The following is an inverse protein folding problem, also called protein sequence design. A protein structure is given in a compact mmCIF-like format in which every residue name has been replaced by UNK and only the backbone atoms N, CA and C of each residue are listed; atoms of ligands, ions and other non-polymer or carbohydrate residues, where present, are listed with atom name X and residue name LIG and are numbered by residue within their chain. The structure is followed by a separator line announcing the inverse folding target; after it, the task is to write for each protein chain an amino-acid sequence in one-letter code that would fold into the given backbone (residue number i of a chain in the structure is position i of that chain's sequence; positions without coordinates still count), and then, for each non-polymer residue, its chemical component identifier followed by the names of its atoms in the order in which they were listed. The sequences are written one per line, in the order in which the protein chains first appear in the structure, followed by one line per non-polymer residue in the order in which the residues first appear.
data_IF_302075645500
#
_entry.id   IF_302075645500
#
_cell.length_a   1.000
_cell.length_b   1.000
_cell.length_c   1.000
_cell.angle_alpha   90.00
_cell.angle_beta   90.00
_cell.angle_gamma   90.00
#
_symmetry.space_group_name_H-M   'P 1'
#
loop_
_entity.id
_entity.type
_entity.pdbx_description
1 polymer ?
#
# COMPACT_ATOMS: atom_id res chain seq x y z
N UNK A 1 -10.34 7.41 1.09
CA UNK A 1 -9.26 8.59 1.13
C UNK A 1 -8.27 8.00 0.37
N UNK A 2 -7.48 8.47 -0.76
CA UNK A 2 -6.81 8.24 -1.57
C UNK A 2 -5.15 8.79 -1.08
N UNK A 3 -5.40 9.72 -0.62
CA UNK A 3 -4.23 10.62 -0.23
C UNK A 3 -4.42 10.98 1.34
N UNK A 4 -3.44 10.64 2.29
CA UNK A 4 -4.07 11.08 3.69
C UNK A 4 -3.62 12.52 4.02
N UNK A 5 -2.32 12.85 3.60
CA UNK A 5 -1.94 14.43 3.91
C UNK A 5 -3.12 15.31 3.17
N UNK A 6 -3.60 15.03 2.43
CA UNK A 6 -4.96 16.40 2.01
C UNK A 6 -5.97 16.04 3.02
N UNK A 7 -5.79 15.48 4.11
CA UNK A 7 -6.90 15.50 4.97
C UNK A 7 -6.78 15.59 6.27
N UNK A 8 -5.04 15.89 7.07
CA UNK A 8 -4.40 16.20 7.50
C UNK A 8 -3.79 14.76 8.29
N UNK A 9 -3.66 14.00 7.34
CA UNK A 9 -2.67 12.95 7.69
C UNK A 9 -3.60 11.39 8.47
N UNK A 10 -2.25 10.68 8.88
CA UNK A 10 -2.65 9.63 9.51
C UNK A 10 -3.70 9.79 10.72
N UNK A 11 -3.28 10.90 11.37
CA UNK A 11 -4.49 10.77 12.70
C UNK A 11 -6.07 11.45 12.63
N UNK A 12 -6.36 12.21 11.41
CA UNK A 12 -7.43 12.45 11.05
C UNK A 12 -8.09 11.20 10.26
N UNK A 13 -7.56 10.67 9.13
CA UNK A 13 -7.99 9.39 8.69
C UNK A 13 -8.59 8.25 10.00
N UNK A 14 -7.97 8.19 11.20
CA UNK A 14 -8.18 7.03 12.04
C UNK A 14 -9.13 8.00 12.93
N UNK A 15 -9.11 9.22 13.31
CA UNK A 15 -10.69 9.85 13.53
C UNK A 15 -11.94 9.38 12.77
N UNK A 16 -11.46 10.12 11.43
CA UNK A 16 -13.00 9.78 10.56
C UNK A 16 -13.12 8.24 10.76
N UNK A 17 -12.52 7.27 10.04
CA UNK A 17 -12.63 5.98 10.10
C UNK A 17 -13.14 5.47 11.31
N UNK A 18 -12.57 5.87 12.73
CA UNK A 18 -13.08 5.32 13.76
C UNK A 18 -14.89 5.91 14.18
N UNK A 19 -14.84 7.15 13.24
CA UNK A 19 -16.68 7.57 13.47
C UNK A 19 -17.10 7.48 12.27
N UNK A 20 -17.12 6.72 11.33
CA UNK A 20 -17.75 5.85 10.69
C UNK A 20 -18.07 4.50 10.92
N UNK A 21 -16.73 3.58 11.78
CA UNK A 21 -17.10 2.45 12.69
C UNK A 21 -17.88 2.85 13.18
N UNK A 22 -18.49 3.71 14.43
CA UNK A 22 -19.01 3.55 15.50
C UNK A 22 -20.60 3.86 14.61
N UNK A 23 -20.49 4.83 13.44
CA UNK A 23 -21.94 4.45 12.70
C UNK A 23 -22.77 3.62 12.13
N UNK A 24 -21.53 2.35 11.88
CA UNK A 24 -22.14 1.42 11.02
C UNK A 24 -21.99 0.53 11.87
N UNK A 25 -21.74 0.36 13.46
CA UNK A 25 -21.79 -0.70 14.91
C UNK A 25 -20.67 -1.26 14.40
N UNK A 26 -19.38 -0.90 13.73
CA UNK A 26 -18.38 -1.64 13.52
C UNK A 26 -17.20 -1.17 14.21
N UNK A 27 -17.54 -0.90 15.04
CA UNK A 27 -16.70 -0.09 16.05
C UNK A 27 -15.50 -1.20 16.62
N UNK A 28 -15.83 -2.09 17.29
CA UNK A 28 -15.19 -3.49 18.10
C UNK A 28 -14.35 -4.08 16.98
N UNK A 29 -14.80 -4.03 15.60
CA UNK A 29 -14.05 -4.46 14.15
C UNK A 29 -12.66 -3.83 13.92
N UNK A 30 -13.27 -2.35 13.67
CA UNK A 30 -12.12 -1.16 13.26
C UNK A 30 -11.19 -1.28 14.62
N UNK A 31 -11.49 -1.40 15.83
CA UNK A 31 -10.43 -1.48 16.92
C UNK A 31 -9.38 -2.50 16.76
N UNK A 32 -10.30 -3.91 16.43
CA UNK A 32 -9.43 -4.79 16.38
C UNK A 32 -8.44 -4.75 15.50
N UNK A 33 -8.75 -4.19 14.23
CA UNK A 33 -8.19 -4.43 13.30
C UNK A 33 -6.76 -3.32 13.32
N UNK A 34 -7.16 -1.99 13.79
CA UNK A 34 -6.18 -1.25 14.26
C UNK A 34 -5.09 -1.79 15.15
N UNK A 35 -5.75 -2.63 16.14
CA UNK A 35 -5.03 -3.56 17.32
C UNK A 35 -3.98 -4.59 16.21
N UNK A 36 -4.44 -4.71 15.32
CA UNK A 36 -3.67 -6.18 14.40
C UNK A 36 -2.72 -5.03 13.87
N UNK A 37 -2.83 -4.22 13.43
CA UNK A 37 -1.65 -3.25 12.35
C UNK A 37 -0.68 -3.07 13.77
N UNK A 38 -0.85 -2.85 14.99
CA UNK A 38 -0.05 -1.97 16.19
C UNK A 38 0.89 -3.67 16.15
N UNK A 39 0.51 -4.77 16.75
CA UNK A 39 0.88 -6.17 16.99
C UNK A 39 1.72 -6.07 16.16
N UNK A 40 1.85 -6.00 14.66
CA UNK A 40 2.35 -6.47 13.54
C UNK A 40 3.47 -5.02 13.46
N UNK A 41 3.45 -4.46 14.14
CA UNK A 41 4.03 -3.67 13.92
C UNK A 41 3.76 -2.12 12.39
N UNK A 42 2.82 -2.49 11.96
CA UNK A 42 1.98 -1.39 11.06
C UNK A 42 1.51 -0.33 10.98
N UNK A 43 1.78 -0.17 12.70
CA UNK A 43 1.34 1.08 13.19
C UNK A 43 2.33 1.68 14.17
N UNK A 44 2.93 2.89 14.26
CA UNK A 44 3.25 3.52 15.30
C UNK A 44 2.96 4.04 15.73
N UNK A 45 3.54 5.05 17.09
CA UNK A 45 3.12 6.19 17.86
C UNK A 45 2.21 7.15 17.20
N UNK A 46 2.59 7.51 15.89
CA UNK A 46 2.63 9.21 14.49
C UNK A 46 2.20 8.00 13.48
N UNK A 47 1.08 6.94 13.80
CA UNK A 47 0.59 5.91 12.76
C UNK A 47 1.28 5.26 11.78
N UNK A 48 0.85 4.89 10.37
CA UNK A 48 0.99 4.00 9.61
C UNK A 48 2.17 4.57 9.23
N UNK A 49 2.28 6.29 8.54
CA UNK A 49 3.57 6.83 8.09
C UNK A 49 4.27 6.84 9.03
N UNK A 50 4.81 6.56 10.14
CA UNK A 50 6.17 6.28 10.75
C UNK A 50 5.75 5.15 11.18
N UNK A 51 5.39 3.81 11.13
CA UNK A 51 5.54 1.91 10.21
C UNK A 51 6.34 2.72 9.08
N UNK A 52 5.94 3.21 7.96
CA UNK A 52 6.88 3.20 6.68
C UNK A 52 8.05 4.37 6.76
N UNK A 53 8.06 5.14 7.71
CA UNK A 53 9.19 5.90 7.71
C UNK A 53 10.22 5.12 8.70
N UNK A 54 10.01 4.32 9.72
CA UNK A 54 10.72 3.26 10.43
C UNK A 54 11.41 2.24 9.45
N UNK A 55 10.75 2.26 8.28
CA UNK A 55 11.28 0.76 7.20
C UNK A 55 12.17 1.37 6.34
N UNK A 56 11.32 2.57 5.44
CA UNK A 56 12.19 3.29 4.97
C UNK A 56 12.33 4.86 4.94
N UNK A 57 13.08 5.69 5.31
CA UNK A 57 13.92 6.18 6.10
C UNK A 57 13.22 7.91 5.09
N UNK A 58 13.94 7.24 3.98
CA UNK A 58 13.97 8.54 2.52
C UNK A 58 12.50 8.27 1.79
N UNK A 59 11.36 7.39 2.02
CA UNK A 59 10.35 6.87 1.70
C UNK A 59 9.28 7.79 1.90
N UNK A 60 8.88 9.03 0.89
CA UNK A 60 7.92 9.52 1.54
C UNK A 60 6.93 9.44 0.71
N UNK A 61 6.05 8.47 0.81
CA UNK A 61 4.42 8.67 0.14
C UNK A 61 3.13 8.45 0.45
N UNK A 62 2.25 9.57 0.61
CA UNK A 62 1.19 9.08 0.84
C UNK A 62 0.24 7.66 0.37
N UNK A 63 1.09 7.40 -0.66
CA UNK A 63 0.04 6.21 -1.17
C UNK A 63 -0.09 5.10 -0.12
N UNK A 64 1.56 5.01 0.21
CA UNK A 64 1.58 4.01 1.06
C UNK A 64 0.73 3.67 2.32
N UNK A 65 0.87 4.56 3.55
CA UNK A 65 -0.28 4.93 4.24
C UNK A 65 -1.37 4.91 3.58
N UNK A 66 -2.49 5.67 2.67
CA UNK A 66 -3.43 5.27 1.96
C UNK A 66 -3.66 3.80 1.59
N UNK A 67 -2.79 2.91 1.36
CA UNK A 67 -2.91 1.86 0.65
C UNK A 67 -3.33 0.73 2.14
N UNK A 68 -2.39 0.93 3.02
CA UNK A 68 -3.39 0.39 4.71
C UNK A 68 -4.55 0.87 4.99
N UNK A 69 -5.11 2.13 4.87
CA UNK A 69 -6.06 2.54 5.39
C UNK A 69 -6.91 1.91 4.51
N UNK A 70 -6.70 1.82 2.81
CA UNK A 70 -7.61 1.53 1.96
C UNK A 70 -7.83 0.40 2.26
N UNK A 71 -6.95 -0.96 2.43
CA UNK A 71 -7.17 -2.44 2.63
C UNK A 71 -7.76 -2.53 3.99
N UNK A 72 -7.84 -1.70 4.81
CA UNK A 72 -8.65 -1.96 6.48
C UNK A 72 -10.52 -1.31 5.79
N UNK A 73 -10.13 -0.29 4.95
CA UNK A 73 -11.53 0.21 4.24
C UNK A 73 -12.34 -0.98 3.31
N UNK A 74 -11.28 -1.66 2.84
CA UNK A 74 -11.70 -2.46 1.25
C UNK A 74 -12.41 -4.19 2.83
N UNK A 75 -11.83 -4.06 3.98
CA UNK A 75 -12.18 -5.11 3.96
C UNK A 75 -13.57 -4.81 5.32
N UNK A 76 -13.26 -4.10 5.55
CA UNK A 76 -14.46 -3.96 6.02
C UNK A 76 -16.02 -2.65 5.10
N UNK A 77 -15.96 -3.60 3.78
CA UNK A 77 -16.87 -3.00 2.68
C UNK A 77 -17.12 -1.14 2.82
N UNK A 78 -16.06 -0.41 3.08
CA UNK A 78 -16.56 0.59 2.81
C UNK A 78 -15.63 1.15 2.05
N UNK A 79 -15.05 0.94 0.94
CA UNK A 79 -14.09 0.64 -0.27
C UNK A 79 -14.65 0.36 -1.24
N UNK A 80 -15.20 1.06 -2.09
CA UNK A 80 -15.48 0.92 -3.62
C UNK A 80 -13.96 0.50 -4.17
N UNK A 81 -14.00 -0.66 -4.70
CA UNK A 81 -12.45 -0.77 -6.11
C UNK A 81 -12.91 -1.06 -7.32
N UNK A 82 -12.11 -0.55 -7.98
CA UNK A 82 -12.39 -0.14 -9.72
C UNK A 82 -12.64 -1.80 -10.48
N UNK A 83 -11.62 -2.18 -9.90
CA UNK A 83 -12.21 -4.21 -10.22
C UNK A 83 -11.80 -4.68 -9.44
N UNK A 84 -12.21 -6.14 -9.29
CA UNK A 84 -11.38 -7.03 -9.17
C UNK A 84 -10.84 -8.48 -9.54
N UNK A 85 -9.94 -8.93 -8.66
CA UNK A 85 -9.36 -9.61 -9.58
C UNK A 85 -10.03 -11.24 -9.14
N UNK A 86 -10.15 -11.64 -10.47
CA UNK A 86 -9.96 -13.21 -10.32
C UNK A 86 -9.32 -14.25 -9.37
N UNK A 87 -9.51 -15.19 -8.44
CA UNK A 87 -9.18 -16.27 -8.07
C UNK A 87 -8.03 -16.92 -8.85
N UNK A 88 -7.61 -17.09 -10.18
CA UNK A 88 -6.61 -17.70 -10.99
C UNK A 88 -5.79 -15.96 -11.18
N UNK A 89 -6.12 -14.92 -11.53
CA UNK A 89 -4.94 -13.99 -11.34
C UNK A 89 -4.43 -13.48 -9.96
N UNK A 90 -5.43 -13.38 -9.34
CA UNK A 90 -4.84 -13.70 -7.87
C UNK A 90 -3.66 -14.55 -7.12
N UNK A 91 -4.24 -15.93 -7.66
CA UNK A 91 -2.70 -17.34 -7.58
C UNK A 91 -1.55 -16.76 -8.13
N UNK A 92 -1.43 -16.04 -9.76
CA UNK A 92 -0.69 -15.87 -10.30
C UNK A 92 0.28 -14.91 -9.99
N UNK A 93 -0.48 -13.77 -9.58
CA UNK A 93 0.48 -12.35 -8.60
C UNK A 93 1.11 -12.91 -7.45
N UNK A 94 0.68 -13.66 -6.70
CA UNK A 94 1.24 -14.51 -5.17
C UNK A 94 2.48 -15.68 -5.60
N UNK A 95 2.36 -16.06 -6.50
CA UNK A 95 3.35 -17.40 -7.23
C UNK A 95 4.39 -15.98 -7.60
N UNK A 96 4.13 -15.17 -8.07
CA UNK A 96 4.83 -14.69 -9.25
C UNK A 96 5.66 -13.19 -8.55
N UNK A 97 5.16 -13.32 -7.85
CA UNK A 97 6.02 -11.95 -6.78
C UNK A 97 7.43 -11.64 -6.69
N UNK A 98 7.63 -12.59 -5.71
CA UNK A 98 9.15 -13.04 -5.80
C UNK A 98 9.74 -12.76 -7.05
N UNK A 99 9.48 -13.87 -8.48
CA UNK A 99 10.26 -13.61 -9.59
C UNK A 99 10.10 -11.88 -10.00
N UNK A 100 9.16 -10.93 -10.14
CA UNK A 100 8.93 -9.72 -10.28
C UNK A 100 9.33 -8.70 -9.45
N UNK A 101 9.87 -9.09 -8.06
CA UNK A 101 10.98 -8.51 -7.31
C UNK A 101 12.31 -8.94 -7.50
N UNK A 102 12.61 -9.84 -8.37
CA UNK A 102 13.81 -9.79 -8.84
C UNK A 102 14.71 -8.99 -9.18
N UNK A 103 13.88 -8.38 -10.13
CA UNK A 103 14.71 -6.86 -10.64
C UNK A 103 13.77 -5.58 -10.33
N UNK A 104 14.47 -4.83 -11.12
CA UNK A 104 13.64 -3.44 -10.84
C UNK A 104 12.60 -3.42 -12.00
N UNK A 105 11.26 -3.15 -11.97
CA UNK A 105 10.20 -2.75 -12.56
C UNK A 105 9.43 -1.82 -12.59
N UNK A 106 9.15 -1.21 -14.03
CA UNK A 106 8.25 -0.53 -13.92
C UNK A 106 6.81 -0.43 -14.19
N UNK A 107 5.98 0.75 -13.52
CA UNK A 107 5.01 1.20 -13.38
C UNK A 107 3.67 0.51 -14.21
N UNK A 108 4.43 1.17 -15.49
CA UNK A 108 3.63 1.00 -16.96
C UNK A 108 3.67 -0.40 -17.18
N UNK A 109 4.79 -1.53 -17.17
CA UNK A 109 5.35 -2.76 -17.49
C UNK A 109 4.43 -3.71 -16.23
N UNK A 110 4.10 -3.36 -14.98
CA UNK A 110 3.75 -3.28 -14.31
C UNK A 110 2.09 -4.10 -14.60
N UNK A 111 1.42 -2.61 -14.70
CA UNK A 111 0.12 -2.15 -15.48
C UNK A 111 -0.42 -3.39 -16.22
N UNK A 112 0.75 -3.62 -17.72
CA UNK A 112 0.47 -4.25 -19.15
C UNK A 112 0.62 -6.00 -18.58
N UNK A 113 1.24 -6.44 -16.96
CA UNK A 113 1.36 -7.60 -16.90
C UNK A 113 0.01 -7.73 -15.92
N UNK A 114 -0.33 -7.38 -14.94
CA UNK A 114 -1.36 -7.64 -14.14
C UNK A 114 -2.86 -6.97 -14.37
N UNK A 115 -2.46 -6.32 -15.22
CA UNK A 115 -3.89 -4.91 -15.30
C UNK A 115 -3.87 -3.92 -14.78
N UNK A 116 -5.27 -3.64 -14.71
CA UNK A 116 -5.50 -2.13 -14.27
C UNK A 116 -6.08 -2.91 -12.60
N UNK A 117 -5.62 -1.97 -11.87
CA UNK A 117 -5.50 -1.98 -10.11
C UNK A 117 -6.81 -1.52 -9.82
N UNK A 118 -6.96 -2.36 -8.61
CA UNK A 118 -8.28 -2.44 -7.76
C UNK A 118 -8.74 -0.97 -7.49
N UNK A 119 -7.48 -0.28 -6.51
CA UNK A 119 -7.33 0.91 -6.07
C UNK A 119 -6.17 1.44 -6.26
N UNK A 120 -6.31 2.58 -6.52
CA UNK A 120 -4.46 3.61 -6.73
C UNK A 120 -4.87 4.49 -5.05
N UNK A 121 -3.91 4.73 -4.60
CA UNK A 121 -3.44 5.29 -3.39
C UNK A 121 -2.26 6.58 -3.81
N UNK A 122 -2.06 7.72 -3.40
CA UNK A 122 -1.40 8.94 -3.64
C UNK A 122 -1.23 9.44 -5.39
N UNK A 123 -0.06 10.06 -5.74
CA UNK A 123 -0.26 11.41 -6.45
C UNK A 123 -1.22 10.39 -8.14
N UNK A 124 -1.94 11.18 -8.76
CA UNK A 124 -2.08 11.03 -10.23
C UNK A 124 -1.09 11.30 -11.60
N UNK A 125 -0.22 12.41 -10.95
CA UNK A 125 0.80 12.80 -11.87
C UNK A 125 1.74 11.72 -11.97
N UNK A 126 2.20 11.43 -13.11
CA UNK A 126 2.93 11.10 -13.79
C UNK A 126 4.02 10.21 -13.03
N UNK A 127 4.96 11.57 -12.71
CA UNK A 127 6.30 10.82 -12.38
C UNK A 127 6.08 11.11 -10.47
N UNK A 128 4.98 10.78 -9.72
CA UNK A 128 4.99 11.00 -8.36
C UNK A 128 4.61 9.55 -7.78
N UNK A 129 5.69 9.13 -6.82
CA UNK A 129 5.32 8.27 -6.00
C UNK A 129 4.00 7.72 -6.16
N UNK A 130 3.30 6.20 -5.44
CA UNK A 130 2.40 5.68 -5.14
C UNK A 130 2.05 4.61 -5.42
N UNK A 131 1.22 3.93 -4.52
CA UNK A 131 0.72 2.68 -4.17
C UNK A 131 -0.28 2.05 -5.04
N UNK A 132 -0.59 1.27 -5.43
CA UNK A 132 -1.78 0.59 -6.21
C UNK A 132 -1.90 -0.84 -5.55
N UNK A 133 -3.23 -0.99 -5.36
CA UNK A 133 -3.90 -2.39 -4.43
C UNK A 133 -4.42 -3.19 -5.93
N UNK A 134 -4.18 -4.52 -5.33
CA UNK A 134 -5.06 -5.67 -5.93
C UNK A 134 -5.72 -6.52 -5.11
N UNK A 135 -6.95 -6.22 -4.81
CA UNK A 135 -8.29 -7.05 -4.00
C UNK A 135 -8.92 -8.17 -5.34
N UNK A 136 -9.26 -8.93 -4.40
CA UNK A 136 -10.30 -10.42 -5.07
C UNK A 136 -11.53 -9.79 -4.04
N UNK A 137 -12.46 -10.96 -4.90
CA UNK A 137 -13.67 -11.17 -4.32
C UNK A 137 -13.95 -11.84 -3.05
N UNK A 138 -13.11 -11.29 -1.84
CA UNK A 138 -13.43 -12.00 -0.86
C UNK A 138 -12.42 -11.03 -0.05
N UNK A 139 -13.43 -10.37 0.80
CA UNK A 139 -12.67 -9.07 2.25
C UNK A 139 -12.09 -9.81 3.16
N UNK A 140 -12.06 -10.91 3.54
CA UNK A 140 -11.66 -12.23 4.01
C UNK A 140 -10.12 -12.52 3.57
N UNK A 141 -9.53 -12.72 2.34
CA UNK A 141 -8.41 -12.62 1.73
C UNK A 141 -7.71 -11.64 1.88
N UNK A 142 -5.87 -11.97 1.85
CA UNK A 142 -4.82 -10.52 1.74
C UNK A 142 -5.14 -9.91 0.69
N UNK A 143 -5.26 -8.58 0.28
CA UNK A 143 -4.86 -7.67 -0.53
C UNK A 143 -3.45 -7.22 -0.76
N UNK A 144 -3.11 -7.33 -1.95
CA UNK A 144 -1.70 -7.28 -2.11
C UNK A 144 -1.21 -5.81 -2.35
N UNK A 145 -0.45 -5.21 -2.14
CA UNK A 145 -0.41 -3.84 -2.43
C UNK A 145 0.82 -3.62 -3.20
N UNK A 146 1.35 -2.83 -4.36
CA UNK A 146 2.81 -2.44 -4.75
C UNK A 146 3.02 -1.18 -5.15
N UNK A 147 4.23 -1.03 -4.51
CA UNK A 147 4.66 0.37 -4.14
C UNK A 147 5.74 1.38 -4.68
N UNK A 148 5.43 2.16 -5.73
CA UNK A 148 5.92 2.45 -6.67
C UNK A 148 7.01 4.05 -5.92
N UNK A 149 8.16 4.13 -6.38
CA UNK A 149 8.66 5.32 -6.61
C UNK A 149 9.66 5.96 -7.36
N UNK A 150 10.41 6.73 -7.25
CA UNK A 150 11.31 7.35 -8.42
C UNK A 150 12.35 6.27 -7.45
N UNK A 151 13.68 6.29 -8.62
CA UNK A 151 14.67 5.55 -8.58
C UNK A 151 15.58 6.18 -7.55
N UNK A 152 16.21 5.31 -6.69
CA UNK A 152 17.20 6.14 -5.76
C UNK A 152 18.24 6.83 -6.07
N UNK A 153 18.61 8.08 -5.48
CA UNK A 153 19.00 9.27 -5.65
C UNK A 153 18.28 9.83 -6.84
N UNK A 154 17.06 9.89 -7.00
CA UNK A 154 16.66 10.64 -8.11
C UNK A 154 15.77 11.38 -7.25
N UNK A 155 15.59 13.06 -7.31
CA UNK A 155 14.80 13.32 -6.68
C UNK A 155 12.65 13.29 -6.84
N UNK A 156 12.48 13.27 -5.78
CA UNK A 156 10.89 12.33 -6.33
C UNK A 156 10.05 14.00 -7.42
N UNK A 157 9.09 13.22 -7.93
CA UNK A 157 8.54 13.84 -9.14
C UNK A 157 9.42 14.42 -10.32
N UNK A 158 10.94 14.36 -10.26
CA UNK A 158 11.73 14.52 -11.40
C UNK A 158 10.75 14.84 -12.86
N UNK A 159 11.10 15.86 -13.15
CA UNK A 159 10.47 15.11 -14.71
C UNK A 159 11.03 14.28 -15.75
N UNK A 160 10.13 13.24 -16.34
CA UNK A 160 10.73 12.10 -17.14
C UNK A 160 11.32 11.47 -16.01
N UNK A 161 11.30 11.21 -15.07
CA UNK A 161 11.79 10.25 -14.11
C UNK A 161 10.67 8.84 -14.48
N UNK A 162 10.98 7.57 -14.49
CA UNK A 162 10.00 6.58 -14.31
C UNK A 162 10.08 6.23 -12.78
N UNK A 163 8.68 5.65 -12.45
CA UNK A 163 8.10 5.13 -11.27
C UNK A 163 8.64 3.55 -11.74
N UNK A 164 9.63 3.25 -10.23
CA UNK A 164 9.96 1.91 -10.12
C UNK A 164 9.27 1.18 -9.11
N UNK A 165 8.95 -0.27 -9.36
CA UNK A 165 8.67 -1.19 -8.10
C UNK A 165 9.42 -1.08 -6.92
N UNK A 166 9.47 -0.31 -5.76
CA UNK A 166 10.26 -0.55 -4.40
C UNK A 166 9.60 -2.20 -3.77
N UNK A 167 8.73 -2.70 -3.92
CA UNK A 167 8.24 -3.85 -3.63
C UNK A 167 6.98 -3.94 -3.23
N UNK A 168 6.66 -5.25 -3.09
CA UNK A 168 5.05 -5.77 -3.16
C UNK A 168 5.20 -6.53 -1.39
N UNK A 169 3.66 -5.55 -1.02
CA UNK A 169 3.33 -6.18 0.18
C UNK A 169 2.17 -6.98 0.47
N UNK A 170 2.24 -7.22 1.02
CA UNK A 170 1.16 -8.91 1.77
C UNK A 170 0.70 -8.33 3.34
N UNK A 171 -0.23 -8.67 3.38
CA UNK A 171 -1.02 -8.09 4.78
C UNK A 171 -0.99 -8.27 5.85
N UNK A 172 -1.04 -9.54 6.34
CA UNK A 172 -1.10 -10.02 7.01
C UNK A 172 0.30 -10.76 8.01
N UNK A 173 1.30 -10.38 7.30
CA UNK A 173 2.58 -10.34 7.68
C UNK A 173 2.88 -9.36 9.24
N UNK A 174 3.95 -9.71 9.91
CA UNK A 174 4.92 -8.80 10.67
C UNK A 174 4.93 -7.26 9.31
N UNK A 175 5.54 -5.88 9.42
CA UNK A 175 5.47 -5.32 9.14
C UNK A 175 6.45 -5.28 7.57
N UNK A 176 7.98 -5.66 8.26
CA UNK A 176 9.16 -5.80 7.85
C UNK A 176 8.86 -6.77 6.73
N UNK A 177 8.48 -8.01 7.15
CA UNK A 177 8.35 -9.32 6.74
C UNK A 177 7.29 -9.62 5.65
N UNK A 178 6.20 -8.14 5.79
CA UNK A 178 5.27 -8.01 4.76
C UNK A 178 5.74 -7.95 3.36
N UNK A 179 7.19 -7.38 2.63
CA UNK A 179 7.59 -6.82 2.03
C UNK A 179 8.43 -7.93 1.33
N UNK A 180 8.21 -8.20 -0.07
CA UNK A 180 9.06 -8.73 -1.01
C UNK A 180 9.55 -7.63 -2.17
N UNK A 181 10.81 -7.06 -1.63
CA UNK A 181 11.42 -6.23 -2.06
C UNK A 181 12.26 -6.18 -3.28
N UNK A 182 12.26 -5.11 -4.21
CA UNK A 182 13.20 -4.99 -5.07
C UNK A 182 15.02 -4.77 -4.87
N UNK A 183 15.60 -4.89 -6.18
CA UNK A 183 16.84 -4.39 -5.95
C UNK A 183 16.89 -3.03 -5.16
N UNK A 184 16.07 -2.12 -6.09
CA UNK A 184 15.94 -0.71 -5.88
C UNK A 184 15.07 -0.53 -4.63
N UNK A 185 14.37 -1.18 -3.81
CA UNK A 185 13.68 -1.23 -2.80
C UNK A 185 14.44 -1.68 -1.82
N UNK A 186 15.51 -2.81 -1.99
CA UNK A 186 16.82 -3.00 -0.63
C UNK A 186 17.40 -1.93 -0.58
N UNK A 187 17.84 -1.28 -1.77
CA UNK A 187 18.91 0.10 -1.71
C UNK A 187 18.29 1.18 -0.79
N UNK A 188 16.84 1.27 -0.83
CA UNK A 188 16.13 1.94 0.37
C UNK A 188 16.14 1.57 1.96
N UNK A 189 16.56 0.48 2.33
CA UNK A 189 17.26 -0.05 3.76
C UNK A 189 18.70 -0.10 3.86
N UNK A 190 19.39 0.34 2.98
CA UNK A 190 20.69 0.19 3.47
C UNK A 190 21.45 1.45 4.18
N UNK A 191 20.42 2.21 4.04
CA UNK A 191 20.70 4.09 4.80
C UNK A 191 20.31 4.37 5.66
#
# INVERSE_FOLDING_TARGET
MRRPSTFGGDLVIELLARSVAYIDGAADHWDRAVEGLRSRGAFSSIGVRGAFHGMFPDYYDDGASGSVYGELAWRLGWLAVDRLMTPGEYARLQDEAARWCAVDCGYEETIAEFGPPSAIFGSQSRNNPRTILYAVDDPTRESVSLHFTNPFGVEVGSPGAPLILLGIRRSDARFNEAFTLTPTGSAYLDE
#
